data_IF_832133284241
#
_entry.id   IF_832133284241
#
_cell.length_a   1.000
_cell.length_b   1.000
_cell.length_c   1.000
_cell.angle_alpha   90.00
_cell.angle_beta   90.00
_cell.angle_gamma   90.00
#
_symmetry.space_group_name_H-M   'P 1'
#
loop_
_entity.id
_entity.type
_entity.pdbx_description
1 polymer ?
#
# COMPACT_ATOMS: atom_id res chain seq x y z
N UNK A 1 6.36 13.93 10.45
CA UNK A 1 7.50 12.97 10.71
C UNK A 1 7.52 11.76 11.89
N UNK A 2 7.10 12.54 12.86
CA UNK A 2 7.23 11.95 14.05
C UNK A 2 5.50 10.92 14.07
N UNK A 3 4.21 11.13 13.52
CA UNK A 3 3.59 10.54 13.19
C UNK A 3 3.29 9.44 12.22
N UNK A 4 3.83 10.13 11.02
CA UNK A 4 4.15 9.15 9.53
C UNK A 4 4.15 8.09 10.26
N UNK A 5 5.67 7.84 10.79
CA UNK A 5 6.17 7.02 11.56
C UNK A 5 5.77 6.30 12.81
N UNK A 6 4.89 6.79 13.54
CA UNK A 6 4.05 5.80 14.16
C UNK A 6 3.19 4.91 13.92
N UNK A 7 3.00 5.10 12.25
CA UNK A 7 1.41 3.99 11.61
C UNK A 7 3.11 2.90 11.11
N UNK A 8 3.78 2.95 10.82
CA UNK A 8 4.59 2.14 10.76
C UNK A 8 5.82 1.68 12.01
N UNK A 9 5.42 2.17 12.67
CA UNK A 9 5.70 2.18 13.86
C UNK A 9 4.80 1.71 15.09
N UNK A 10 3.18 1.84 14.82
CA UNK A 10 2.56 0.67 15.87
C UNK A 10 2.78 -0.84 14.94
N UNK A 11 2.82 -0.59 13.82
CA UNK A 11 2.63 -2.12 13.32
C UNK A 11 4.37 -2.38 13.92
N UNK A 12 5.29 -1.83 13.83
CA UNK A 12 7.33 -2.06 14.00
C UNK A 12 7.10 -2.62 15.48
N UNK A 13 6.09 -1.76 16.10
CA UNK A 13 6.34 -1.95 17.70
C UNK A 13 5.83 -3.28 18.70
N UNK A 14 4.76 -3.17 17.34
CA UNK A 14 3.59 -5.03 17.68
C UNK A 14 4.38 -5.61 17.31
N UNK A 15 5.22 -5.77 15.76
CA UNK A 15 6.08 -6.74 15.41
C UNK A 15 7.37 -6.82 16.48
N UNK A 16 8.14 -5.94 16.73
CA UNK A 16 9.01 -5.84 17.91
C UNK A 16 8.46 -6.47 19.05
N UNK A 17 7.11 -5.74 19.75
CA UNK A 17 7.06 -6.41 21.04
C UNK A 17 6.23 -7.93 20.86
N UNK A 18 5.97 -8.53 19.71
CA UNK A 18 5.90 -9.87 20.04
C UNK A 18 7.00 -10.63 19.91
N UNK A 19 7.63 -9.80 19.22
CA UNK A 19 9.29 -10.27 19.05
C UNK A 19 10.01 -10.75 20.36
N UNK A 20 9.88 -9.64 21.19
CA UNK A 20 10.33 -10.02 22.35
C UNK A 20 9.68 -10.15 23.69
N UNK A 21 8.12 -10.52 23.27
CA UNK A 21 7.63 -12.03 23.53
C UNK A 21 7.74 -13.11 23.74
N UNK A 22 8.35 -13.49 22.58
CA UNK A 22 8.57 -14.93 22.46
C UNK A 22 9.87 -14.97 22.85
N UNK A 23 10.73 -14.28 23.21
CA UNK A 23 12.60 -14.40 23.45
C UNK A 23 12.17 -14.66 25.15
N UNK A 24 10.76 -13.63 26.26
CA UNK A 24 11.03 -14.10 27.43
C UNK A 24 10.34 -15.20 27.70
N UNK A 25 9.38 -15.94 26.83
CA UNK A 25 9.00 -17.16 27.12
C UNK A 25 9.33 -18.35 26.83
N UNK A 26 10.60 -18.53 27.37
CA UNK A 26 11.11 -20.01 27.59
C UNK A 26 11.87 -21.08 26.09
N UNK A 27 13.49 -20.76 26.37
CA UNK A 27 13.84 -21.54 25.30
C UNK A 27 13.67 -21.33 24.03
N UNK A 28 14.32 -21.01 22.53
CA UNK A 28 14.11 -20.86 21.47
C UNK A 28 14.40 -22.58 20.77
N UNK A 29 13.50 -23.94 20.38
CA UNK A 29 13.79 -24.36 19.81
C UNK A 29 14.09 -24.18 18.51
N UNK A 30 15.40 -24.73 18.42
CA UNK A 30 16.40 -24.49 16.45
C UNK A 30 15.31 -24.75 15.70
N UNK A 31 14.47 -24.14 15.71
CA UNK A 31 13.41 -23.76 14.51
C UNK A 31 13.52 -22.38 13.85
N UNK A 32 14.40 -21.62 13.57
CA UNK A 32 14.35 -20.38 12.94
C UNK A 32 13.42 -20.06 12.17
N UNK A 33 12.74 -19.48 12.39
CA UNK A 33 11.15 -19.00 11.26
C UNK A 33 11.61 -18.38 10.28
N UNK A 34 12.47 -19.47 9.23
CA UNK A 34 12.47 -18.77 7.50
C UNK A 34 11.21 -19.33 7.17
N UNK A 35 10.93 -18.59 7.13
CA UNK A 35 9.71 -18.45 5.46
C UNK A 35 10.92 -18.87 4.59
N UNK A 36 10.46 -20.19 3.74
CA UNK A 36 10.87 -20.93 2.75
C UNK A 36 9.66 -20.95 1.64
N UNK A 37 10.23 -20.51 0.30
CA UNK A 37 8.91 -20.40 -0.53
C UNK A 37 9.79 -20.90 -1.67
N UNK A 38 9.02 -22.26 -2.46
CA UNK A 38 9.30 -22.68 -3.25
C UNK A 38 8.78 -21.79 -4.57
N UNK A 39 9.29 -20.86 -5.43
CA UNK A 39 8.69 -20.08 -6.07
C UNK A 39 8.65 -21.36 -7.73
N UNK A 40 7.53 -21.63 -8.05
CA UNK A 40 7.58 -21.97 -9.83
C UNK A 40 6.22 -20.85 -10.48
N UNK A 41 6.84 -20.18 -10.95
CA UNK A 41 5.82 -19.30 -11.89
C UNK A 41 5.00 -20.49 -12.79
N UNK A 42 3.67 -19.92 -12.36
CA UNK A 42 2.73 -20.59 -13.30
C UNK A 42 2.14 -19.53 -13.88
N UNK A 43 2.69 -18.19 -13.93
CA UNK A 43 1.94 -17.45 -14.75
C UNK A 43 2.26 -18.03 -16.64
N UNK A 44 1.76 -18.32 -17.07
CA UNK A 44 2.13 -19.22 -18.58
C UNK A 44 1.31 -18.29 -19.67
N UNK A 45 1.67 -16.58 -19.61
CA UNK A 45 1.81 -15.37 -20.57
C UNK A 45 2.83 -15.02 -20.76
N UNK A 46 3.63 -15.06 -22.29
CA UNK A 46 4.55 -14.26 -22.82
C UNK A 46 5.97 -14.25 -22.10
N UNK A 47 6.81 -14.72 -21.76
CA UNK A 47 8.14 -14.43 -21.18
C UNK A 47 9.26 -13.98 -22.37
N UNK A 48 9.47 -12.69 -22.86
CA UNK A 48 10.18 -12.54 -23.31
C UNK A 48 10.90 -11.03 -23.05
N UNK A 49 10.31 -9.99 -21.57
CA UNK A 49 11.03 -8.89 -21.60
C UNK A 49 10.86 -8.60 -20.14
N UNK A 50 10.64 -9.13 -19.27
CA UNK A 50 10.22 -8.97 -17.94
C UNK A 50 11.91 -9.20 -17.04
N UNK A 51 12.50 -8.44 -16.73
CA UNK A 51 13.92 -8.16 -15.57
C UNK A 51 13.77 -9.53 -14.82
N UNK A 52 14.10 -10.71 -14.69
CA UNK A 52 13.93 -11.44 -13.30
C UNK A 52 13.87 -10.78 -12.20
N UNK A 53 12.50 -11.08 -11.40
CA UNK A 53 12.28 -10.36 -10.30
C UNK A 53 13.41 -11.15 -9.36
N UNK A 54 14.21 -10.49 -8.57
CA UNK A 54 15.01 -10.79 -7.45
C UNK A 54 14.31 -11.01 -6.17
N UNK A 55 13.58 -12.14 -6.00
CA UNK A 55 12.80 -12.40 -4.64
C UNK A 55 13.75 -13.29 -4.14
N UNK A 56 13.88 -13.09 -2.75
CA UNK A 56 14.91 -14.27 -2.01
C UNK A 56 13.86 -15.27 -2.03
N UNK A 57 14.40 -16.78 -1.79
CA UNK A 57 13.60 -17.90 -1.71
C UNK A 57 13.44 -17.57 -0.45
N UNK A 58 14.03 -17.23 0.95
CA UNK A 58 14.10 -17.31 1.92
C UNK A 58 13.72 -16.04 2.36
N UNK A 59 12.79 -15.76 3.14
CA UNK A 59 13.09 -14.57 3.36
C UNK A 59 13.21 -14.71 4.88
N UNK A 60 13.93 -14.14 5.95
CA UNK A 60 13.79 -14.25 7.33
C UNK A 60 13.24 -12.82 7.94
N UNK A 61 12.87 -13.20 9.39
CA UNK A 61 12.77 -11.95 9.86
C UNK A 61 13.93 -10.86 10.16
N UNK A 62 15.16 -10.92 10.52
CA UNK A 62 16.18 -10.64 10.33
C UNK A 62 16.16 -9.32 9.39
N UNK A 63 16.38 -10.31 7.63
CA UNK A 63 15.85 -9.94 6.70
C UNK A 63 14.51 -8.80 6.69
N UNK A 64 13.71 -9.15 6.91
CA UNK A 64 12.51 -8.02 7.07
C UNK A 64 12.63 -6.96 7.72
N UNK A 65 13.59 -6.95 9.43
CA UNK A 65 14.33 -5.71 10.15
C UNK A 65 14.77 -5.17 9.34
N UNK A 66 15.52 -5.53 8.66
CA UNK A 66 16.47 -4.66 7.79
C UNK A 66 16.01 -4.32 6.34
N UNK A 67 15.05 -4.26 5.92
CA UNK A 67 13.77 -3.57 5.16
C UNK A 67 12.91 -2.82 5.49
N UNK A 68 12.66 -2.96 6.83
CA UNK A 68 12.10 -2.01 7.81
C UNK A 68 12.60 -0.94 7.84
N UNK A 69 14.00 -1.03 8.40
CA UNK A 69 15.24 -0.24 8.95
C UNK A 69 15.34 0.65 7.62
N UNK A 70 15.92 0.23 6.24
CA UNK A 70 15.57 0.82 5.01
C UNK A 70 14.45 1.53 5.04
N UNK A 71 13.17 1.04 4.71
CA UNK A 71 11.95 2.16 4.50
C UNK A 71 12.11 3.24 5.74
N UNK A 72 12.63 3.47 6.60
CA UNK A 72 12.77 4.34 8.09
C UNK A 72 13.41 5.17 7.32
N UNK A 73 14.66 4.83 7.18
CA UNK A 73 15.63 5.43 6.66
C UNK A 73 15.23 6.57 4.94
N UNK A 74 14.59 5.75 4.47
CA UNK A 74 13.91 6.08 3.14
C UNK A 74 12.97 7.88 3.75
N UNK A 75 12.18 7.47 4.73
CA UNK A 75 10.93 8.24 4.75
C UNK A 75 11.32 9.63 5.61
N UNK A 76 12.66 9.20 6.40
CA UNK A 76 13.01 10.16 7.03
C UNK A 76 13.66 11.81 6.29
N UNK A 77 13.66 11.40 5.02
CA UNK A 77 14.63 12.36 3.72
C UNK A 77 13.62 12.83 2.48
N UNK A 78 12.51 12.36 2.95
CA UNK A 78 10.91 12.67 1.97
C UNK A 78 10.58 14.32 2.46
N UNK A 79 10.62 14.86 1.28
CA UNK A 79 9.96 16.29 1.39
C UNK A 79 8.70 16.42 1.00
N UNK A 80 7.93 15.17 1.64
CA UNK A 80 6.04 15.11 1.19
C UNK A 80 5.14 15.26 3.01
N UNK A 81 4.42 16.20 2.27
CA UNK A 81 3.25 16.70 3.64
C UNK A 81 2.60 15.69 4.38
N UNK A 82 2.51 16.10 5.50
CA UNK A 82 2.02 14.80 6.44
C UNK A 82 0.92 15.54 6.65
N UNK A 83 -0.54 14.46 6.22
CA UNK A 83 -1.50 14.72 5.91
C UNK A 83 -2.51 13.86 6.85
N UNK A 84 -3.74 13.85 6.92
CA UNK A 84 -4.69 13.18 7.77
C UNK A 84 -4.93 11.45 6.33
N UNK A 85 -4.54 10.15 6.29
CA UNK A 85 -4.45 9.63 5.69
C UNK A 85 -5.97 8.47 6.16
N UNK A 86 -6.14 7.62 5.43
CA UNK A 86 -7.04 6.57 5.57
C UNK A 86 -6.47 5.47 5.80
N UNK A 87 -5.48 5.33 5.00
CA UNK A 87 -3.86 4.08 4.97
C UNK A 87 -4.69 2.84 4.25
N UNK A 88 -6.06 2.80 4.50
CA UNK A 88 -6.79 1.47 3.52
C UNK A 88 -7.80 1.84 2.52
N UNK A 89 -7.41 2.70 1.95
CA UNK A 89 -8.81 3.03 0.75
C UNK A 89 -8.68 1.93 0.08
N UNK A 90 -9.53 0.47 -0.02
CA UNK A 90 -9.45 -0.05 -0.66
C UNK A 90 -11.09 0.02 -1.45
N UNK A 91 -11.56 -0.78 -2.49
CA UNK A 91 -13.07 -0.39 -2.92
C UNK A 91 -14.05 -0.82 -1.72
N UNK A 92 -14.07 -1.73 -1.15
CA UNK A 92 -14.23 -1.90 0.05
C UNK A 92 -15.32 -0.86 0.89
N UNK A 93 -14.16 -0.22 0.88
CA UNK A 93 -14.23 0.54 1.77
C UNK A 93 -14.58 2.49 1.42
N UNK A 94 -15.12 2.09 0.13
CA UNK A 94 -15.47 3.68 -0.82
C UNK A 94 -17.36 3.05 -1.08
N UNK A 95 -18.07 3.59 -0.44
CA UNK A 95 -19.83 3.25 -0.21
C UNK A 95 -20.34 4.25 -1.13
N UNK A 96 -21.37 3.87 -2.08
CA UNK A 96 -22.28 5.07 -2.43
C UNK A 96 -23.46 4.70 -1.85
N UNK A 97 -23.88 5.93 -1.11
CA UNK A 97 -25.17 6.56 -1.03
C UNK A 97 -26.39 6.06 -1.91
N UNK A 98 -27.15 5.32 -1.50
CA UNK A 98 -28.04 5.17 -1.89
C UNK A 98 -29.46 6.07 -2.19
N UNK A 99 -29.84 6.82 -3.23
CA UNK A 99 -31.15 7.28 -2.95
C UNK A 99 -31.79 6.98 -4.14
N UNK A 100 -33.77 7.60 -4.63
CA UNK A 100 -33.98 7.22 -5.29
C UNK A 100 -33.90 6.66 -6.71
N UNK A 101 -33.34 5.86 -6.95
CA UNK A 101 -33.29 5.23 -8.51
C UNK A 101 -32.21 4.22 -8.60
N UNK A 102 -31.91 3.41 -7.33
CA UNK A 102 -31.33 1.65 -7.28
C UNK A 102 -29.65 2.54 -7.46
N UNK A 103 -28.99 1.21 -7.93
CA UNK A 103 -27.87 0.92 -7.88
C UNK A 103 -27.26 1.74 -9.10
N UNK A 104 -26.08 2.58 -9.28
CA UNK A 104 -25.67 3.02 -10.67
C UNK A 104 -25.24 2.00 -12.03
N UNK A 105 -25.30 1.56 -13.15
CA UNK A 105 -25.14 0.71 -13.83
C UNK A 105 -23.25 0.91 -14.58
N UNK A 106 -22.86 0.51 -14.96
CA UNK A 106 -20.99 0.61 -15.31
C UNK A 106 -21.53 1.79 -16.70
N UNK A 107 -20.64 2.55 -16.76
CA UNK A 107 -20.31 3.86 -17.44
C UNK A 107 -21.57 5.00 -17.37
N UNK A 108 -22.44 4.72 -15.61
CA UNK A 108 -22.93 6.31 -15.31
C UNK A 108 -21.86 6.92 -14.51
N UNK A 109 -22.60 8.08 -14.49
CA UNK A 109 -21.74 9.69 -14.09
C UNK A 109 -22.56 9.16 -12.85
N UNK A 110 -21.66 8.96 -11.71
CA UNK A 110 -21.91 9.06 -10.28
C UNK A 110 -21.36 10.75 -9.45
N UNK A 111 -22.55 11.08 -9.23
CA UNK A 111 -22.74 12.28 -8.02
C UNK A 111 -21.53 11.56 -7.02
N UNK A 112 -20.73 12.73 -6.90
CA UNK A 112 -19.02 12.48 -5.97
C UNK A 112 -19.73 12.96 -4.24
N UNK A 113 -20.47 13.48 -4.25
CA UNK A 113 -21.31 14.00 -2.76
C UNK A 113 -21.96 12.59 -2.43
N UNK A 114 -22.26 12.16 -3.34
CA UNK A 114 -22.97 10.87 -3.08
C UNK A 114 -21.52 9.02 -2.72
N UNK A 115 -20.49 10.07 -2.69
CA UNK A 115 -19.62 9.02 -2.14
C UNK A 115 -19.28 8.96 -0.56
N UNK A 116 -18.88 7.72 0.35
CA UNK A 116 -18.95 8.04 1.30
C UNK A 116 -17.83 7.12 1.42
N UNK A 117 -16.67 7.47 2.05
CA UNK A 117 -15.31 6.77 2.92
C UNK A 117 -15.78 6.09 4.30
N UNK A 118 -15.66 4.86 4.22
CA UNK A 118 -15.89 4.65 5.72
C UNK A 118 -14.44 3.46 6.86
N UNK A 119 -14.52 3.14 7.32
CA UNK A 119 -13.48 1.73 8.00
C UNK A 119 -11.97 2.82 8.18
N UNK A 120 -11.99 4.29 8.94
CA UNK A 120 -10.67 4.40 9.40
C UNK A 120 -10.07 3.99 10.50
N UNK A 121 -10.04 2.75 10.26
CA UNK A 121 -9.22 1.67 11.50
C UNK A 121 -7.38 1.81 11.66
N UNK A 122 -7.53 2.04 10.56
CA UNK A 122 -6.27 2.59 9.79
C UNK A 122 -5.49 4.06 10.08
N UNK A 123 -6.58 4.69 9.83
CA UNK A 123 -6.29 6.43 9.91
C UNK A 123 -6.13 7.22 10.46
N UNK A 124 -4.44 7.98 10.34
CA UNK A 124 -3.77 8.42 11.25
C UNK A 124 -2.81 9.29 9.98
N UNK A 125 -2.09 10.63 10.56
CA UNK A 125 -1.47 11.67 9.84
C UNK A 125 -0.29 10.43 9.01
N UNK A 126 -0.56 10.51 7.80
CA UNK A 126 0.72 9.65 7.31
C UNK A 126 1.44 10.93 5.92
N UNK A 127 2.03 10.05 5.31
CA UNK A 127 2.86 11.11 4.17
C UNK A 127 1.73 10.71 2.78
N UNK A 128 1.13 11.86 2.20
CA UNK A 128 0.14 11.82 1.49
C UNK A 128 0.38 10.87 0.32
N UNK A 129 2.12 10.85 0.02
CA UNK A 129 2.14 10.14 -0.90
C UNK A 129 1.91 8.37 -0.64
N UNK A 130 1.79 7.96 0.65
CA UNK A 130 1.59 6.32 0.68
C UNK A 130 0.03 6.35 0.59
N UNK A 131 -0.83 7.44 1.03
CA UNK A 131 -1.87 6.83 0.27
C UNK A 131 -2.64 7.12 -1.20
N UNK A 132 -1.91 7.71 -1.93
CA UNK A 132 -1.59 8.09 -3.68
C UNK A 132 -1.10 6.39 -3.82
N UNK A 133 0.06 5.77 -3.10
CA UNK A 133 0.52 4.48 -3.47
C UNK A 133 -0.22 3.62 -3.05
N UNK A 134 -0.93 3.80 -1.88
CA UNK A 134 -1.61 2.95 -1.76
C UNK A 134 -2.92 2.68 -2.56
N UNK A 135 -3.74 3.70 -2.79
CA UNK A 135 -4.81 3.67 -3.38
C UNK A 135 -4.56 2.77 -5.16
N UNK A 136 -3.16 3.60 -5.65
CA UNK A 136 -2.95 3.08 -7.12
C UNK A 136 -2.42 1.56 -6.84
N UNK A 137 -1.81 0.71 -5.91
CA UNK A 137 -1.94 -0.57 -5.61
C UNK A 137 -3.24 -1.35 -5.49
N UNK A 138 -3.68 -0.47 -5.17
CA UNK A 138 -5.51 -1.45 -4.33
C UNK A 138 -6.34 -1.06 -6.21
N UNK A 139 -5.96 -0.75 -6.67
CA UNK A 139 -6.55 -0.64 -8.47
C UNK A 139 -5.86 -2.23 -8.97
N UNK A 140 -4.62 -2.92 -8.76
CA UNK A 140 -4.60 -3.50 -9.18
C UNK A 140 -4.48 -4.98 -8.20
N UNK A 141 -5.56 -4.61 -7.23
CA UNK A 141 -6.05 -5.70 -6.68
C UNK A 141 -7.51 -6.25 -6.83
N UNK A 142 -7.59 -7.08 -6.88
CA UNK A 142 -9.02 -7.68 -6.97
C UNK A 142 -9.39 -8.74 -6.25
N UNK A 143 -10.42 -8.31 -5.09
CA UNK A 143 -10.61 -9.49 -4.23
C UNK A 143 -12.08 -10.19 -4.37
N UNK A 144 -12.56 -11.31 -3.06
CA UNK A 144 -14.05 -12.07 -3.26
C UNK A 144 -14.25 -13.10 -4.74
N UNK A 145 -13.28 -13.11 -5.02
CA UNK A 145 -12.95 -14.15 -6.24
C UNK A 145 -13.26 -15.37 -5.70
N UNK A 146 -14.20 -16.23 -6.49
CA UNK A 146 -14.61 -17.68 -6.31
C UNK A 146 -13.72 -18.56 -6.04
N UNK A 147 -12.77 -18.77 -6.01
CA UNK A 147 -12.05 -20.09 -6.20
C UNK A 147 -10.30 -19.20 -5.53
N UNK A 148 -9.44 -19.73 -4.24
CA UNK A 148 -8.38 -19.63 -4.15
C UNK A 148 -7.37 -18.68 -5.10
N UNK A 149 -6.61 -18.00 -4.38
CA UNK A 149 -6.74 -17.05 -3.45
C UNK A 149 -7.41 -16.33 -2.71
N UNK A 150 -8.62 -16.17 -3.43
CA UNK A 150 -9.58 -15.20 -3.52
C UNK A 150 -9.43 -13.72 -3.96
N UNK A 151 -8.45 -13.67 -4.65
CA UNK A 151 -7.93 -12.51 -5.03
C UNK A 151 -7.06 -12.95 -6.38
N UNK A 152 -6.87 -11.51 -6.84
CA UNK A 152 -5.39 -11.86 -7.74
C UNK A 152 -5.13 -10.43 -8.47
N UNK A 153 -3.80 -10.32 -8.97
CA UNK A 153 -2.84 -9.36 -8.87
C UNK A 153 -2.58 -8.93 -10.25
N UNK A 154 -2.50 -7.48 -10.57
CA UNK A 154 -2.37 -7.02 -11.83
C UNK A 154 -1.73 -5.67 -11.54
N UNK A 155 0.39 -5.98 -11.49
CA UNK A 155 1.20 -5.16 -11.52
C UNK A 155 0.67 -4.22 -12.72
N UNK A 156 0.78 -4.84 -14.09
CA UNK A 156 0.60 -3.46 -15.14
C UNK A 156 -0.55 -2.30 -14.76
N UNK A 157 -1.56 -2.53 -13.96
CA UNK A 157 -2.70 -1.59 -13.47
C UNK A 157 -2.06 -0.70 -12.45
N UNK A 158 -1.57 -1.38 -11.21
CA UNK A 158 -0.51 -0.29 -10.43
C UNK A 158 0.35 0.53 -10.84
N UNK A 159 0.99 0.61 -11.85
CA UNK A 159 2.19 1.18 -12.93
C UNK A 159 1.35 1.79 -14.10
N UNK A 160 -0.28 1.78 -14.07
CA UNK A 160 -0.90 2.24 -15.34
C UNK A 160 -0.51 4.13 -15.11
N UNK A 161 0.40 4.63 -16.16
CA UNK A 161 0.06 6.01 -16.27
C UNK A 161 -1.15 7.16 -16.71
N UNK A 162 -1.92 6.40 -17.29
CA UNK A 162 -2.91 7.30 -17.35
C UNK A 162 -4.20 7.21 -15.87
N UNK A 163 -4.15 5.52 -15.07
CA UNK A 163 -4.64 5.99 -13.87
C UNK A 163 -4.19 6.71 -12.99
N UNK A 164 -2.72 6.72 -12.98
CA UNK A 164 -2.10 7.57 -12.36
C UNK A 164 -2.55 9.14 -12.68
N UNK A 165 -2.23 9.29 -13.25
CA UNK A 165 -2.28 11.02 -13.97
C UNK A 165 -3.90 11.04 -13.64
N UNK A 166 -4.88 10.27 -13.48
CA UNK A 166 -6.85 10.74 -13.33
C UNK A 166 -6.52 11.12 -12.17
N UNK A 167 -6.11 9.99 -11.16
CA UNK A 167 -6.18 9.84 -10.17
C UNK A 167 -5.82 11.08 -8.90
N UNK A 168 -3.85 11.21 -9.76
CA UNK A 168 -3.65 12.48 -9.06
C UNK A 168 -3.96 14.09 -9.90
N UNK A 169 -5.02 13.92 -10.79
CA UNK A 169 -5.32 15.38 -11.49
C UNK A 169 -6.33 15.54 -10.80
N UNK A 170 -7.40 14.78 -10.38
CA UNK A 170 -8.61 14.55 -9.78
C UNK A 170 -8.43 14.91 -8.23
N UNK A 171 -7.58 14.43 -7.12
CA UNK A 171 -6.79 14.39 -5.93
C UNK A 171 -6.22 16.07 -6.15
N UNK A 172 -5.66 16.76 -7.07
CA UNK A 172 -4.69 17.80 -7.77
C UNK A 172 -6.01 19.13 -7.45
N UNK A 173 -7.05 18.73 -8.29
CA UNK A 173 -8.07 19.66 -8.49
C UNK A 173 -8.38 19.78 -7.22
N UNK A 174 -8.90 18.85 -6.17
CA UNK A 174 -9.75 18.65 -5.14
C UNK A 174 -8.25 19.83 -3.91
N UNK A 175 -6.96 19.39 -3.90
CA UNK A 175 -5.89 20.32 -3.63
C UNK A 175 -5.86 21.65 -3.31
N UNK A 176 -6.36 22.03 -5.08
CA UNK A 176 -6.69 23.50 -5.07
C UNK A 176 -7.60 24.28 -4.66
N UNK A 177 -9.11 23.76 -4.96
CA UNK A 177 -10.49 24.15 -4.24
C UNK A 177 -10.15 24.54 -2.60
N UNK A 178 -9.31 23.25 -1.41
CA UNK A 178 -9.06 23.82 -0.34
C UNK A 178 -8.42 24.42 0.02
N UNK A 179 -6.86 24.82 -0.86
CA UNK A 179 -5.72 25.44 -0.39
C UNK A 179 -5.97 26.55 -1.65
N UNK A 180 -6.91 27.59 -1.72
CA UNK A 180 -7.06 28.49 -2.72
C UNK A 180 -6.00 29.59 -2.75
N UNK A 181 -5.29 29.53 -1.92
CA UNK A 181 -4.07 30.70 -1.39
C UNK A 181 -2.59 30.02 -1.97
N UNK A 182 -1.31 30.95 -2.31
CA UNK A 182 -0.31 30.44 -2.38
C UNK A 182 0.35 30.49 -0.91
N UNK A 183 -0.19 30.92 0.31
CA UNK A 183 0.13 29.92 1.70
C UNK A 183 -0.59 28.84 2.08
N UNK A 184 -1.63 28.80 1.40
CA UNK A 184 -1.98 27.69 1.69
C UNK A 184 -1.41 26.76 0.90
N UNK A 185 -1.52 26.65 -0.42
CA UNK A 185 -0.66 26.21 -1.29
C UNK A 185 0.68 25.11 -0.76
N UNK A 186 1.38 26.01 -0.64
CA UNK A 186 2.85 26.20 0.66
C UNK A 186 2.77 24.94 1.43
N UNK A 187 1.76 24.87 2.24
CA UNK A 187 1.53 24.06 3.33
C UNK A 187 1.48 22.51 2.53
N UNK A 188 1.08 22.08 1.53
CA UNK A 188 0.70 20.75 1.20
C UNK A 188 2.14 21.03 -0.28
N UNK A 189 2.64 21.84 0.01
CA UNK A 189 4.21 21.40 -0.93
C UNK A 189 4.05 21.79 -2.29
N UNK A 190 3.13 22.69 -2.37
CA UNK A 190 2.77 22.55 -3.99
C UNK A 190 3.23 24.35 -4.41
N UNK A 191 3.59 24.40 -5.00
CA UNK A 191 4.08 25.56 -6.11
C UNK A 191 3.27 26.72 -7.09
N UNK A 192 1.52 26.21 -6.96
CA UNK A 192 0.97 26.47 -7.78
C UNK A 192 0.90 27.01 -9.46
N UNK A 193 1.94 25.90 -9.97
CA UNK A 193 2.15 25.22 -11.19
C UNK A 193 1.32 23.94 -11.18
N UNK A 194 0.35 24.15 -11.92
CA UNK A 194 -0.86 22.35 -11.78
C UNK A 194 0.01 21.48 -12.37
N UNK A 195 1.00 22.03 -13.51
CA UNK A 195 1.54 21.10 -14.36
C UNK A 195 2.89 20.73 -13.31
N UNK A 196 3.95 21.27 -12.84
CA UNK A 196 4.53 20.98 -12.19
C UNK A 196 4.20 20.44 -10.96
N UNK A 197 3.23 20.89 -10.06
CA UNK A 197 2.47 19.84 -8.88
C UNK A 197 1.88 18.40 -9.39
N UNK A 198 1.25 18.37 -10.44
CA UNK A 198 0.59 16.93 -10.81
C UNK A 198 1.96 16.05 -11.38
N UNK A 199 2.92 16.65 -11.96
CA UNK A 199 4.25 15.47 -12.26
C UNK A 199 4.85 15.27 -10.66
N UNK A 200 4.62 16.63 -9.76
CA UNK A 200 5.19 16.02 -7.98
C UNK A 200 4.40 14.85 -7.64
N UNK A 201 2.58 15.43 -7.32
CA UNK A 201 2.03 14.31 -7.15
C UNK A 201 2.01 12.55 -7.70
N UNK A 202 2.33 12.63 -9.22
CA UNK A 202 2.71 11.37 -9.77
C UNK A 202 3.54 10.54 -9.20
N UNK A 203 4.73 11.42 -9.02
CA UNK A 203 6.27 10.65 -8.72
C UNK A 203 6.09 10.60 -7.25
N UNK A 204 5.35 11.10 -6.35
CA UNK A 204 5.29 11.19 -5.00
C UNK A 204 4.38 9.69 -4.45
N UNK A 205 3.81 9.60 -5.24
CA UNK A 205 2.87 8.10 -5.43
C UNK A 205 3.97 6.90 -5.99
N UNK A 206 4.49 6.80 -7.14
CA UNK A 206 5.31 6.32 -7.66
C UNK A 206 6.69 5.65 -6.52
N UNK A 207 6.93 6.72 -5.96
CA UNK A 207 7.93 6.56 -5.00
C UNK A 207 7.43 5.53 -4.02
N UNK A 208 6.40 5.92 -3.04
CA UNK A 208 6.11 4.88 -2.25
C UNK A 208 4.87 3.68 -2.68
N UNK A 209 5.36 3.16 -3.85
CA UNK A 209 4.48 2.24 -4.11
C UNK A 209 4.97 0.90 -3.32
N UNK A 210 5.91 0.64 -3.23
CA UNK A 210 6.64 -0.40 -2.58
C UNK A 210 5.81 -0.26 -0.98
N UNK A 211 5.50 0.74 -0.22
CA UNK A 211 5.31 1.02 1.49
C UNK A 211 4.23 0.01 1.54
N UNK A 212 2.93 0.14 1.20
CA UNK A 212 1.99 -0.20 1.57
C UNK A 212 1.96 -1.94 1.11
N UNK A 213 2.62 -2.22 0.02
CA UNK A 213 3.05 -3.51 0.18
C UNK A 213 3.63 -4.52 1.15
N UNK A 214 4.85 -3.72 1.84
CA UNK A 214 5.60 -4.11 2.90
C UNK A 214 4.80 -4.46 4.20
N UNK A 215 3.48 -2.45 4.03
CA UNK A 215 2.66 -2.73 5.46
C UNK A 215 2.09 -4.20 5.46
N UNK A 216 1.08 -4.36 4.54
CA UNK A 216 0.04 -5.30 4.14
C UNK A 216 0.70 -6.33 4.25
N UNK A 217 1.76 -6.52 3.53
CA UNK A 217 2.91 -8.15 4.05
C UNK A 217 2.95 -8.24 5.32
N UNK A 218 3.41 -7.77 6.13
CA UNK A 218 4.01 -7.89 7.48
C UNK A 218 2.47 -8.17 8.02
N UNK A 219 0.97 -7.53 7.74
CA UNK A 219 0.04 -7.56 8.49
C UNK A 219 -0.87 -8.81 8.04
N UNK A 220 -0.65 -9.72 7.04
CA UNK A 220 -0.74 -10.81 6.32
C UNK A 220 0.03 -11.62 7.28
N UNK A 221 1.06 -11.67 7.56
CA UNK A 221 2.13 -12.50 8.22
C UNK A 221 1.44 -12.66 9.40
N UNK A 222 1.07 -11.73 9.93
CA UNK A 222 0.86 -11.61 11.37
C UNK A 222 -1.02 -12.14 11.65
N UNK A 223 -1.29 -11.85 10.67
CA UNK A 223 -2.72 -12.29 11.04
C UNK A 223 -3.08 -13.64 10.53
N UNK A 224 -2.11 -14.27 9.86
CA UNK A 224 -1.63 -15.99 9.69
C UNK A 224 -1.14 -16.81 11.12
N UNK A 225 -0.34 -16.11 11.58
CA UNK A 225 -0.06 -16.59 13.01
C UNK A 225 -1.03 -16.54 14.26
N UNK A 226 -2.02 -15.40 14.31
CA UNK A 226 -2.81 -15.01 15.35
C UNK A 226 -4.28 -16.00 15.34
N UNK A 227 -4.69 -15.51 14.28
CA UNK A 227 -5.94 -15.76 13.15
C UNK A 227 -5.88 -17.13 12.65
N UNK A 228 -4.85 -17.89 12.03
CA UNK A 228 -4.80 -18.90 11.04
C UNK A 228 -5.36 -18.99 9.90
N UNK A 229 -5.82 -19.77 9.58
CA UNK A 229 -6.64 -19.79 8.03
C UNK A 229 -8.18 -19.59 8.52
N UNK A 230 -8.66 -18.15 8.06
CA UNK A 230 -10.06 -17.59 8.03
C UNK A 230 -10.69 -18.19 6.82
N UNK A 231 -11.97 -18.35 6.42
CA UNK A 231 -12.74 -18.89 5.32
C UNK A 231 -12.80 -17.77 4.38
N UNK A 232 -12.28 -17.97 3.32
CA UNK A 232 -12.19 -17.05 2.15
C UNK A 232 -11.17 -16.58 1.87
N UNK A 233 -9.76 -16.45 2.87
CA UNK A 233 -8.53 -15.15 3.07
C UNK A 233 -7.44 -16.45 3.63
N UNK A 234 -6.68 -16.34 2.46
CA UNK A 234 -5.15 -17.27 2.47
C UNK A 234 -4.16 -16.09 2.61
N UNK A 235 -4.26 -15.64 4.29
CA UNK A 235 -3.25 -14.51 4.40
C UNK A 235 -1.74 -15.29 4.18
N UNK A 236 -1.31 -16.09 4.51
CA UNK A 236 0.24 -16.39 4.01
C UNK A 236 0.49 -16.41 2.63
N UNK A 237 -0.55 -16.65 1.38
CA UNK A 237 -0.28 -16.68 -0.04
C UNK A 237 -0.43 -14.89 0.23
N UNK A 238 -1.87 -14.21 0.10
CA UNK A 238 -1.68 -12.93 0.22
C UNK A 238 -0.46 -12.11 1.10
N UNK A 239 0.09 -12.58 1.89
CA UNK A 239 1.75 -11.91 2.64
C UNK A 239 2.92 -11.88 1.35
N UNK A 240 2.69 -13.38 0.81
CA UNK A 240 4.05 -13.80 -0.37
C UNK A 240 3.47 -12.49 -1.30
N UNK A 241 2.63 -12.61 -2.28
CA UNK A 241 2.59 -11.64 -2.81
C UNK A 241 2.63 -10.10 -3.12
N UNK A 242 1.93 -9.36 -1.65
CA UNK A 242 2.72 -8.07 -1.06
C UNK A 242 4.17 -8.36 -0.90
N UNK A 243 4.84 -8.75 0.05
CA UNK A 243 6.27 -9.05 -0.18
C UNK A 243 6.54 -8.88 -1.78
N UNK A 244 6.72 -9.89 -2.27
CA UNK A 244 6.65 -9.94 -3.63
C UNK A 244 6.68 -8.83 -4.29
N UNK A 245 5.86 -7.91 -4.50
CA UNK A 245 5.48 -6.96 -5.00
C UNK A 245 5.94 -5.38 -3.83
N UNK A 246 6.44 -6.04 -2.67
CA UNK A 246 7.42 -4.88 -2.11
C UNK A 246 8.81 -4.61 -2.65
N UNK A 247 9.66 -5.79 -3.05
CA UNK A 247 10.88 -6.44 -3.69
C UNK A 247 10.50 -5.52 -5.41
N UNK A 248 9.76 -5.71 -6.17
CA UNK A 248 9.27 -5.56 -7.16
C UNK A 248 9.68 -3.64 -7.40
N UNK A 249 8.79 -3.03 -6.37
CA UNK A 249 8.71 -1.48 -6.34
C UNK A 249 9.95 -1.08 -5.62
N UNK A 250 10.34 -1.69 -5.21
CA UNK A 250 11.56 -1.17 -4.01
C UNK A 250 12.64 -0.10 -4.93
N UNK A 251 12.96 -0.30 -5.75
CA UNK A 251 14.06 0.11 -6.55
C UNK A 251 13.18 1.53 -7.31
N UNK A 252 11.68 1.78 -6.63
CA UNK A 252 11.21 3.17 -7.22
C UNK A 252 11.27 4.03 -6.07
N UNK A 253 11.76 3.42 -4.73
CA UNK A 253 11.95 4.63 -3.73
C UNK A 253 13.13 5.73 -4.17
N UNK A 254 13.91 5.07 -4.79
CA UNK A 254 15.24 6.19 -4.80
C UNK A 254 15.06 6.46 -6.83
N UNK A 255 14.43 6.15 -7.60
CA UNK A 255 14.43 6.61 -9.31
C UNK A 255 13.35 7.75 -9.32
N UNK A 256 12.51 8.15 -8.48
CA UNK A 256 12.04 9.03 -8.59
C UNK A 256 12.06 10.03 -7.29
#
# INVERSE_FOLDING_TARGET
LVVVLRSYYFLVVVLRSYYNGLTSHGKPSADVQCYCWNYESNCNQDVTSRKMLQFPKVLTVKQLEEEINEVERFLEKQECPSVFCHNDIVPANVLLRNTEGGDPKEGDEVDEDRLVIIDFEFGCYNHRGHEIANNLNEYGMTYGLPTPPYYDTDIEKMEDEDLSWRFCNAYLDQLYKDHDTPEKLKTQFLTGNREMDLKKLMAEGRRYHAMPHLLWGLWNLLCDQELGMVDGLDFLTHAKDRLIMYFHFKSNMYKY
#
